data_IF_733582876997
#
_entry.id   IF_733582876997
#
_cell.length_a   1.000
_cell.length_b   1.000
_cell.length_c   1.000
_cell.angle_alpha   90.00
_cell.angle_beta   90.00
_cell.angle_gamma   90.00
#
_symmetry.space_group_name_H-M   'P 1'
#
loop_
_entity.id
_entity.type
_entity.pdbx_description
1 polymer ?
#
# COMPACT_ATOMS: atom_id res chain seq x y z
N UNK A 1 -30.05 -66.84 -30.73
CA UNK A 1 -30.34 -65.65 -30.32
C UNK A 1 -30.56 -65.61 -31.84
N UNK A 2 -31.54 -65.18 -32.80
CA UNK A 2 -33.01 -64.44 -32.43
C UNK A 2 -32.65 -62.95 -33.26
N UNK A 3 -33.35 -63.00 -34.53
CA UNK A 3 -33.84 -61.87 -35.07
C UNK A 3 -33.14 -60.47 -35.58
N UNK A 4 -33.07 -60.95 -36.77
CA UNK A 4 -33.20 -59.17 -37.94
C UNK A 4 -34.61 -59.21 -38.26
N UNK A 5 -35.36 -58.38 -38.71
CA UNK A 5 -35.05 -57.29 -38.97
C UNK A 5 -35.94 -55.91 -38.86
N UNK A 6 -35.77 -53.79 -39.15
CA UNK A 6 -37.04 -53.86 -40.49
C UNK A 6 -37.50 -52.26 -39.65
N UNK A 7 -36.80 -51.64 -40.87
CA UNK A 7 -37.53 -50.34 -41.11
C UNK A 7 -39.03 -50.53 -41.50
N UNK A 8 -39.84 -49.63 -41.69
CA UNK A 8 -41.43 -48.71 -41.82
C UNK A 8 -40.93 -47.73 -41.49
N UNK A 9 -41.40 -46.52 -42.31
CA UNK A 9 -42.03 -46.90 -43.44
C UNK A 9 -43.76 -46.06 -43.81
N UNK A 10 -44.34 -44.79 -43.78
CA UNK A 10 -45.53 -44.58 -44.21
C UNK A 10 -46.28 -43.31 -42.53
N UNK A 11 -47.03 -42.26 -43.08
CA UNK A 11 -47.53 -41.73 -44.05
C UNK A 11 -48.59 -40.26 -43.67
N UNK A 12 -48.43 -39.64 -44.47
CA UNK A 12 -49.38 -38.39 -44.20
C UNK A 12 -51.21 -38.77 -43.99
N UNK A 13 -52.46 -37.93 -44.25
CA UNK A 13 -52.21 -36.54 -44.10
C UNK A 13 -53.25 -35.34 -43.28
N UNK A 14 -53.91 -34.25 -43.89
CA UNK A 14 -54.77 -33.58 -43.16
C UNK A 14 -54.85 -32.74 -41.83
N UNK A 15 -54.84 -31.84 -41.57
CA UNK A 15 -55.87 -30.55 -42.30
C UNK A 15 -56.63 -30.44 -41.16
N UNK A 16 -57.30 -29.47 -40.01
CA UNK A 16 -58.33 -29.31 -39.61
C UNK A 16 -58.30 -27.15 -39.21
N UNK A 17 -58.30 -26.53 -40.20
CA UNK A 17 -59.59 -25.88 -40.19
C UNK A 17 -59.85 -24.68 -39.52
N UNK A 18 -59.70 -23.60 -39.19
CA UNK A 18 -60.27 -22.30 -39.27
C UNK A 18 -60.47 -21.75 -37.85
N UNK A 19 -60.41 -20.73 -37.49
CA UNK A 19 -61.24 -19.25 -37.00
C UNK A 19 -60.69 -17.85 -37.36
N UNK A 20 -61.65 -16.64 -37.54
CA UNK A 20 -60.78 -15.71 -37.71
C UNK A 20 -60.69 -14.94 -36.35
N UNK A 21 -59.48 -13.61 -36.13
CA UNK A 21 -59.94 -12.27 -35.43
C UNK A 21 -60.20 -12.27 -34.26
N UNK A 22 -60.21 -11.53 -33.34
CA UNK A 22 -59.27 -10.23 -32.83
C UNK A 22 -58.02 -9.80 -31.72
N UNK A 23 -57.20 -8.57 -32.44
CA UNK A 23 -56.77 -7.62 -31.47
C UNK A 23 -56.33 -8.20 -29.93
N UNK A 24 -54.35 -8.12 -30.12
CA UNK A 24 -54.28 -7.39 -28.31
C UNK A 24 -53.32 -6.42 -28.71
N UNK A 25 -54.11 -5.55 -28.45
CA UNK A 25 -52.95 -4.05 -28.03
C UNK A 25 -51.97 -4.71 -26.94
N UNK A 26 -50.69 -4.32 -27.22
CA UNK A 26 -49.86 -4.02 -26.04
C UNK A 26 -49.35 -2.98 -25.00
N UNK A 27 -49.49 -3.07 -23.75
CA UNK A 27 -49.34 -1.38 -23.83
C UNK A 27 -47.50 -1.41 -23.43
N UNK A 28 -47.12 -0.25 -24.01
CA UNK A 28 -45.94 0.25 -24.31
C UNK A 28 -45.63 0.11 -22.18
N UNK A 29 -44.37 -0.90 -22.34
CA UNK A 29 -43.46 -1.03 -21.13
C UNK A 29 -43.00 0.44 -20.85
N UNK A 30 -43.86 1.35 -19.88
CA UNK A 30 -42.88 2.41 -19.00
C UNK A 30 -41.39 2.29 -18.70
N UNK A 31 -40.64 2.72 -19.38
CA UNK A 31 -39.57 2.39 -18.66
C UNK A 31 -39.38 3.27 -17.23
N UNK A 32 -39.43 1.96 -15.93
CA UNK A 32 -38.92 2.25 -14.90
C UNK A 32 -37.57 2.97 -14.97
N UNK A 33 -37.14 3.81 -14.97
CA UNK A 33 -36.60 4.75 -14.64
C UNK A 33 -36.08 4.07 -13.14
N UNK A 34 -35.12 3.48 -13.23
CA UNK A 34 -34.51 2.85 -11.81
C UNK A 34 -33.87 3.98 -11.37
N UNK A 35 -34.44 5.03 -10.67
CA UNK A 35 -33.37 6.17 -10.36
C UNK A 35 -32.53 5.24 -9.63
N UNK A 36 -30.78 5.69 -9.76
CA UNK A 36 -30.23 5.10 -8.88
C UNK A 36 -30.34 6.18 -7.41
N UNK A 37 -30.71 5.15 -6.18
CA UNK A 37 -30.38 5.39 -5.14
C UNK A 37 -29.04 5.83 -4.69
N UNK A 38 -28.59 7.68 -5.42
CA UNK A 38 -27.46 7.88 -4.30
C UNK A 38 -28.25 7.54 -2.56
N UNK A 39 -27.67 6.11 -2.54
CA UNK A 39 -27.14 5.96 -1.03
C UNK A 39 -26.17 7.08 -0.89
N UNK A 40 -25.95 7.89 -0.34
CA UNK A 40 -25.51 9.27 0.61
C UNK A 40 -23.85 7.95 1.29
N UNK A 41 -23.31 7.71 0.08
CA UNK A 41 -21.64 7.03 0.28
C UNK A 41 -21.24 8.35 1.29
N UNK A 42 -21.53 7.87 2.63
CA UNK A 42 -20.19 8.89 2.87
C UNK A 42 -19.19 8.25 2.90
N UNK A 43 -18.57 8.76 2.62
CA UNK A 43 -16.82 8.92 1.62
C UNK A 43 -16.09 8.26 2.15
N UNK A 44 -15.92 7.36 2.83
CA UNK A 44 -14.72 6.69 3.43
C UNK A 44 -14.01 5.60 2.49
N UNK A 45 -13.40 6.17 1.61
CA UNK A 45 -12.46 4.78 0.84
C UNK A 45 -11.61 4.21 1.86
N UNK A 46 -11.86 2.86 1.56
CA UNK A 46 -10.98 1.62 1.58
C UNK A 46 -9.16 2.21 1.78
N UNK A 47 -8.80 1.60 2.93
CA UNK A 47 -7.63 1.86 3.39
C UNK A 47 -7.03 0.88 2.08
N UNK A 48 -5.72 1.75 1.55
CA UNK A 48 -4.96 0.90 0.55
C UNK A 48 -3.89 -0.30 1.13
N UNK A 49 -4.93 -1.49 1.20
CA UNK A 49 -4.27 -2.75 1.88
C UNK A 49 -2.80 -3.16 1.67
N UNK A 50 -2.94 -2.93 0.48
CA UNK A 50 -1.62 -3.27 -0.67
C UNK A 50 -0.34 -2.65 0.25
N UNK A 51 -0.62 -0.96 0.03
CA UNK A 51 0.36 -0.34 1.07
C UNK A 51 0.74 -0.28 2.49
N UNK A 52 -0.29 -0.86 3.14
CA UNK A 52 0.25 -1.47 4.56
C UNK A 52 0.63 -2.39 5.03
N UNK A 53 0.05 -3.55 3.65
CA UNK A 53 1.13 -4.50 3.61
C UNK A 53 2.58 -4.62 3.32
N UNK A 54 3.01 -3.54 2.23
CA UNK A 54 4.09 -3.33 1.74
C UNK A 54 4.87 -2.40 3.05
N UNK A 55 4.63 -1.80 3.94
CA UNK A 55 4.50 -0.55 5.07
C UNK A 55 5.02 -1.56 5.81
N UNK A 56 4.13 -2.90 6.45
CA UNK A 56 4.30 -3.97 7.33
C UNK A 56 6.18 -4.47 7.00
N UNK A 57 5.94 -5.41 6.01
CA UNK A 57 7.25 -5.93 5.52
C UNK A 57 8.63 -4.74 5.35
N UNK A 58 8.47 -3.71 5.01
CA UNK A 58 9.69 -3.37 4.96
C UNK A 58 10.12 -2.44 6.47
N UNK A 59 9.20 -2.25 7.04
CA UNK A 59 9.46 -1.82 8.55
C UNK A 59 10.26 -2.86 9.19
N UNK A 60 9.44 -4.50 8.75
CA UNK A 60 9.65 -5.63 9.76
C UNK A 60 11.44 -5.87 9.13
N UNK A 61 11.80 -5.63 8.00
CA UNK A 61 13.03 -5.91 8.02
C UNK A 61 13.86 -5.21 8.67
N UNK A 62 13.33 -3.71 8.87
CA UNK A 62 14.47 -2.89 9.36
C UNK A 62 14.34 -2.85 10.88
N UNK A 63 13.08 -3.41 11.16
CA UNK A 63 13.25 -3.76 13.04
C UNK A 63 14.16 -4.62 13.40
N UNK A 64 13.75 -5.80 12.65
CA UNK A 64 15.01 -7.15 12.63
C UNK A 64 16.30 -6.55 12.19
N UNK A 65 16.77 -6.09 11.62
CA UNK A 65 18.08 -5.28 11.41
C UNK A 65 18.47 -4.52 12.63
N UNK A 66 18.00 -3.35 13.00
CA UNK A 66 18.36 -2.72 14.08
C UNK A 66 18.12 -4.15 15.14
N UNK A 67 17.08 -4.65 15.46
CA UNK A 67 16.73 -4.78 16.64
C UNK A 67 17.83 -6.49 17.10
N UNK A 68 18.87 -7.33 15.77
CA UNK A 68 19.76 -7.82 15.84
C UNK A 68 21.04 -7.05 16.83
N UNK A 69 21.19 -5.59 15.84
CA UNK A 69 22.03 -5.34 16.52
C UNK A 69 22.30 -4.24 17.83
N UNK A 70 20.55 -4.18 18.32
CA UNK A 70 20.49 -3.98 19.59
C UNK A 70 20.84 -4.77 20.43
N UNK A 71 20.34 -6.43 20.15
CA UNK A 71 20.95 -7.52 21.14
C UNK A 71 21.72 -7.93 21.44
N UNK A 72 23.01 -7.72 20.23
CA UNK A 72 24.31 -7.98 20.10
C UNK A 72 24.95 -6.91 21.14
N UNK A 73 24.45 -5.82 21.31
CA UNK A 73 25.18 -4.01 21.99
C UNK A 73 26.99 -4.11 21.50
N UNK A 74 27.08 -4.98 20.44
CA UNK A 74 28.65 -4.75 19.83
C UNK A 74 28.98 -3.96 19.11
N UNK A 75 27.17 -3.38 18.21
CA UNK A 75 28.09 -3.16 16.82
C UNK A 75 28.62 -1.67 16.46
N UNK A 76 28.50 -0.87 17.90
CA UNK A 76 29.16 0.56 17.20
C UNK A 76 30.70 0.85 17.81
N UNK A 77 31.06 -0.39 18.52
CA UNK A 77 32.17 -0.58 18.78
C UNK A 77 33.16 -1.61 17.72
N UNK A 78 32.38 -2.15 16.95
CA UNK A 78 32.53 -2.97 15.68
C UNK A 78 32.68 -2.21 14.21
N UNK A 79 31.81 -0.95 14.49
CA UNK A 79 31.91 -0.18 12.81
C UNK A 79 32.29 0.03 12.62
N UNK A 80 33.73 1.16 13.34
CA UNK A 80 34.95 2.04 12.75
C UNK A 80 35.87 0.56 11.91
N UNK A 81 36.37 -0.41 12.41
CA UNK A 81 36.87 -1.86 11.72
C UNK A 81 36.18 -2.42 10.86
N UNK A 82 34.95 -2.49 10.76
CA UNK A 82 34.46 -2.93 9.69
C UNK A 82 34.37 -1.89 8.49
N UNK A 83 34.28 -0.47 8.44
CA UNK A 83 34.27 0.57 8.05
C UNK A 83 35.95 0.76 7.26
N UNK A 84 36.54 0.48 7.75
CA UNK A 84 38.08 0.69 7.70
C UNK A 84 38.54 -0.32 6.36
N UNK A 85 37.88 -1.93 6.64
CA UNK A 85 38.14 -2.86 5.60
C UNK A 85 37.11 -2.32 4.51
N UNK A 86 36.01 -1.95 4.56
CA UNK A 86 35.42 -1.98 3.11
C UNK A 86 36.16 -0.92 2.57
N UNK A 87 36.73 0.25 3.11
CA UNK A 87 37.08 1.79 2.91
C UNK A 87 38.56 1.28 2.02
N UNK A 88 39.22 0.74 2.67
CA UNK A 88 40.35 -0.47 1.67
C UNK A 88 40.27 -0.86 0.48
N UNK A 89 39.14 -1.70 0.77
CA UNK A 89 38.77 -2.81 -0.46
C UNK A 89 39.18 -2.05 -1.67
N UNK A 90 38.58 -0.83 -2.27
CA UNK A 90 38.73 0.35 -3.30
C UNK A 90 37.16 0.12 -3.99
N UNK A 91 36.25 -0.88 -3.81
CA UNK A 91 34.76 -1.11 -4.06
C UNK A 91 33.71 -0.02 -4.52
N UNK A 92 33.90 1.35 -3.26
CA UNK A 92 32.72 2.36 -3.23
C UNK A 92 32.81 3.27 -4.24
N UNK A 93 32.04 4.16 -4.16
CA UNK A 93 31.87 5.30 -5.29
C UNK A 93 33.04 5.92 -4.32
N UNK A 94 33.94 6.49 -5.06
CA UNK A 94 34.83 7.87 -4.93
C UNK A 94 34.31 9.11 -3.88
N UNK A 95 33.06 9.11 -4.16
CA UNK A 95 32.67 10.38 -3.29
C UNK A 95 31.91 9.70 -1.87
N UNK A 96 31.34 8.78 -1.99
CA UNK A 96 30.96 8.15 -0.72
C UNK A 96 32.16 7.52 0.04
N UNK A 97 33.22 7.30 -0.54
CA UNK A 97 34.33 6.62 -0.12
C UNK A 97 35.02 7.83 0.81
N UNK A 98 35.08 8.79 0.52
CA UNK A 98 35.47 10.39 0.85
C UNK A 98 34.84 10.48 1.50
N UNK A 99 33.17 10.77 1.99
CA UNK A 99 32.36 10.56 2.94
C UNK A 99 32.54 9.81 4.17
N UNK A 100 32.32 8.68 3.73
CA UNK A 100 32.99 7.61 5.18
C UNK A 100 33.98 7.93 5.56
N UNK A 101 35.41 8.01 4.60
CA UNK A 101 36.75 8.42 5.36
C UNK A 101 36.94 9.13 6.61
N UNK A 102 36.48 10.47 6.14
CA UNK A 102 36.58 12.03 6.38
C UNK A 102 35.68 12.10 7.16
N UNK A 103 34.60 11.33 7.53
CA UNK A 103 33.19 12.46 8.72
C UNK A 103 32.75 10.49 9.57
N UNK A 104 32.44 9.82 8.81
CA UNK A 104 32.17 8.36 9.46
C UNK A 104 32.97 7.24 10.17
N UNK A 105 34.08 7.24 9.50
CA UNK A 105 35.21 6.43 9.89
C UNK A 105 35.61 7.34 11.81
N UNK A 106 36.01 8.88 11.87
CA UNK A 106 36.66 9.17 13.00
C UNK A 106 35.59 9.54 13.89
N UNK A 107 33.94 9.00 13.45
CA UNK A 107 33.24 9.12 14.19
C UNK A 107 31.78 7.77 14.20
N UNK A 108 32.47 6.86 13.85
CA UNK A 108 31.86 5.40 13.86
C UNK A 108 31.28 5.00 14.85
N UNK A 109 31.60 4.95 16.35
CA UNK A 109 30.57 4.89 17.52
C UNK A 109 29.65 5.54 17.33
N UNK A 110 29.48 6.74 16.94
CA UNK A 110 28.05 7.56 17.01
C UNK A 110 27.47 7.84 16.03
N UNK A 111 27.75 7.26 14.83
CA UNK A 111 26.93 6.97 13.40
C UNK A 111 27.03 5.40 14.07
N UNK A 112 27.40 4.54 14.28
CA UNK A 112 27.12 3.00 15.19
C UNK A 112 25.75 3.31 15.77
N UNK A 113 25.66 4.23 16.50
CA UNK A 113 24.58 4.26 17.55
C UNK A 113 23.27 4.83 17.06
N UNK A 114 23.56 5.71 15.60
CA UNK A 114 22.86 6.55 15.16
C UNK A 114 21.88 5.59 13.68
N UNK A 115 23.00 4.67 13.35
CA UNK A 115 22.78 3.66 12.65
C UNK A 115 21.87 2.32 13.03
N UNK A 116 22.26 2.00 14.25
CA UNK A 116 21.63 1.18 15.16
C UNK A 116 20.00 1.56 15.65
N UNK A 117 20.21 2.56 16.26
CA UNK A 117 18.76 3.16 16.83
C UNK A 117 17.80 3.48 15.17
N UNK A 118 18.27 4.34 14.14
CA UNK A 118 17.91 4.79 13.05
C UNK A 118 16.77 3.61 12.52
N UNK A 119 17.63 2.35 12.47
CA UNK A 119 17.16 0.95 11.83
C UNK A 119 16.07 0.41 12.37
N UNK A 120 15.81 0.34 13.81
CA UNK A 120 14.80 -0.29 15.14
C UNK A 120 13.58 1.17 14.54
N UNK A 121 14.08 2.28 15.15
CA UNK A 121 12.76 3.51 14.54
C UNK A 121 12.32 3.37 13.59
N UNK A 122 13.03 3.18 12.62
CA UNK A 122 12.45 3.35 11.04
C UNK A 122 11.53 2.34 11.09
N UNK A 123 12.16 0.78 11.37
CA UNK A 123 11.27 -0.40 11.24
C UNK A 123 10.16 -0.21 12.39
N UNK A 124 10.09 -0.06 13.62
CA UNK A 124 9.13 0.43 14.85
C UNK A 124 8.10 1.37 13.88
N UNK A 125 7.74 2.37 13.59
CA UNK A 125 7.56 3.22 12.99
C UNK A 125 6.93 2.80 12.18
N UNK A 126 7.33 2.36 10.88
CA UNK A 126 7.03 1.47 9.56
C UNK A 126 5.60 0.22 10.26
N UNK A 127 6.34 -0.87 10.86
CA UNK A 127 4.84 -1.80 11.35
C UNK A 127 3.84 -1.21 12.26
N UNK A 128 4.04 0.10 13.32
CA UNK A 128 3.20 0.09 13.93
C UNK A 128 2.37 0.71 12.89
N UNK A 129 2.54 1.81 12.03
CA UNK A 129 2.18 2.53 11.18
C UNK A 129 1.09 1.55 10.57
N UNK A 130 1.68 0.60 9.91
CA UNK A 130 0.76 -0.36 9.14
C UNK A 130 -0.15 -1.15 9.80
N UNK A 131 0.15 -1.93 10.41
CA UNK A 131 -0.43 -2.42 11.90
C UNK A 131 -1.82 -1.55 11.97
N UNK A 132 -1.97 0.00 12.26
CA UNK A 132 -2.50 0.55 12.62
C UNK A 132 -3.46 1.12 11.17
N UNK A 133 -3.08 1.07 10.41
CA UNK A 133 -3.97 1.44 9.06
C UNK A 133 -4.86 0.01 8.60
N UNK A 134 -4.02 -1.42 9.34
CA UNK A 134 -5.14 -2.62 9.23
C UNK A 134 -6.22 -2.54 10.03
N UNK A 135 -5.79 -1.89 11.25
CA UNK A 135 -6.55 -2.21 12.36
C UNK A 135 -8.00 -1.05 12.19
N UNK A 136 -7.58 -0.07 11.37
CA UNK A 136 -8.59 1.05 10.99
C UNK A 136 -9.32 0.88 10.10
N UNK A 137 -8.92 -0.27 9.08
CA UNK A 137 -9.89 -0.60 8.13
C UNK A 137 -10.92 -1.76 8.26
N UNK A 138 -10.49 -2.34 10.26
CA UNK A 138 -11.75 -3.65 10.66
C UNK A 138 -12.18 -2.76 11.67
N UNK A 139 -12.00 -1.64 11.94
CA UNK A 139 -12.75 -1.17 13.10
C UNK A 139 -13.83 -0.18 12.47
N UNK A 140 -13.69 0.26 11.47
CA UNK A 140 -14.42 1.19 10.14
C UNK A 140 -16.39 0.27 10.20
N UNK A 141 -15.66 -0.83 10.22
CA UNK A 141 -16.85 -1.94 10.34
C UNK A 141 -17.66 -2.07 11.38
N UNK A 142 -17.45 -1.79 12.34
CA UNK A 142 -17.61 -1.57 13.91
C UNK A 142 -19.03 -0.66 14.21
N UNK A 143 -20.14 -0.48 14.95
CA UNK A 143 -20.50 0.88 15.46
C UNK A 143 -20.09 0.93 16.82
N UNK A 144 -19.30 2.37 16.76
CA UNK A 144 -18.62 2.54 17.62
C UNK A 144 -19.19 3.61 18.78
N UNK A 145 -18.17 3.25 20.07
CA UNK A 145 -18.72 4.31 21.16
C UNK A 145 -16.88 4.93 21.84
N UNK A 146 -16.92 5.88 22.54
CA UNK A 146 -15.93 6.75 23.21
C UNK A 146 -14.87 6.67 23.18
N UNK A 147 -14.52 5.12 23.25
CA UNK A 147 -13.01 4.35 23.05
C UNK A 147 -12.66 4.93 21.67
N UNK A 148 -13.17 4.89 20.61
CA UNK A 148 -12.96 4.78 19.66
C UNK A 148 -12.25 6.62 19.02
N UNK A 149 -12.63 7.21 19.33
CA UNK A 149 -11.89 9.00 19.21
C UNK A 149 -10.75 8.95 20.26
N UNK A 150 -9.90 8.48 21.35
CA UNK A 150 -8.78 8.55 21.86
C UNK A 150 -7.82 7.56 21.15
N UNK A 151 -8.44 6.29 20.28
CA UNK A 151 -8.29 5.49 19.33
C UNK A 151 -7.28 6.43 18.36
N UNK A 152 -8.44 7.11 17.92
CA UNK A 152 -8.30 8.31 16.38
C UNK A 152 -7.10 9.53 16.47
N UNK A 153 -6.90 9.91 17.74
CA UNK A 153 -5.87 10.36 17.83
C UNK A 153 -4.76 10.23 17.49
N UNK A 154 -4.58 8.86 18.14
CA UNK A 154 -3.35 8.28 17.91
C UNK A 154 -2.93 7.54 16.87
N UNK A 155 -3.96 7.51 16.00
CA UNK A 155 -4.13 7.15 14.63
C UNK A 155 -3.42 8.28 13.62
N UNK A 156 -3.78 9.77 14.04
CA UNK A 156 -3.53 10.53 13.48
C UNK A 156 -1.88 10.90 13.37
N UNK A 157 -1.17 10.81 14.82
CA UNK A 157 -0.18 10.52 15.07
C UNK A 157 0.90 10.04 14.19
N UNK A 158 0.41 9.18 14.43
CA UNK A 158 1.61 7.55 13.92
C UNK A 158 1.69 7.97 12.37
N UNK A 159 0.27 8.34 11.64
CA UNK A 159 0.06 8.79 10.55
C UNK A 159 1.19 9.78 9.78
N UNK A 160 0.89 10.74 10.68
CA UNK A 160 2.30 12.13 10.13
C UNK A 160 3.23 11.49 10.38
N UNK A 161 4.10 10.59 11.92
CA UNK A 161 5.02 10.52 11.54
C UNK A 161 5.84 9.16 10.68
N UNK A 162 4.90 8.01 9.82
CA UNK A 162 4.87 7.57 9.08
C UNK A 162 5.68 7.79 8.16
N UNK A 163 5.56 8.57 7.31
CA UNK A 163 6.52 9.06 6.24
C UNK A 163 8.05 9.39 6.68
N UNK A 164 8.20 10.24 7.95
CA UNK A 164 9.44 10.45 8.27
C UNK A 164 10.14 9.19 8.73
N UNK A 165 9.38 8.22 9.07
CA UNK A 165 9.84 6.64 9.38
C UNK A 165 10.26 6.13 8.25
N UNK A 166 9.28 6.28 6.53
CA UNK A 166 9.89 5.88 5.29
C UNK A 166 11.17 6.33 4.59
N UNK A 167 11.02 7.97 4.87
CA UNK A 167 12.19 8.74 4.78
C UNK A 167 13.32 8.06 4.93
N UNK A 168 13.29 7.69 6.14
CA UNK A 168 14.41 7.54 7.30
C UNK A 168 15.06 6.01 6.54
N UNK A 169 14.18 4.72 6.44
CA UNK A 169 14.21 4.29 6.42
C UNK A 169 14.51 4.16 4.47
N UNK A 170 14.41 4.70 4.08
CA UNK A 170 14.75 5.05 2.65
C UNK A 170 15.91 5.51 2.30
N UNK A 171 16.65 6.54 2.93
CA UNK A 171 17.84 6.92 2.84
C UNK A 171 18.96 5.95 3.55
N UNK A 172 18.28 4.78 4.95
CA UNK A 172 19.35 3.67 5.52
C UNK A 172 19.29 2.81 4.17
N UNK A 173 18.55 2.47 3.78
CA UNK A 173 18.27 1.32 2.23
C UNK A 173 19.61 2.20 1.49
N UNK A 174 19.50 3.33 1.18
CA UNK A 174 19.76 3.99 -0.05
C UNK A 174 21.62 3.87 0.47
N UNK A 175 21.90 4.32 1.44
CA UNK A 175 23.13 4.05 2.45
C UNK A 175 23.93 3.38 1.89
N UNK A 176 22.60 1.56 2.34
CA UNK A 176 23.40 0.20 1.97
C UNK A 176 23.74 0.00 1.10
N UNK A 177 23.13 0.15 0.14
CA UNK A 177 23.36 0.07 -1.31
C UNK A 177 24.34 0.74 -1.75
N UNK A 178 24.54 1.94 -1.14
CA UNK A 178 26.00 2.42 -1.67
C UNK A 178 26.96 1.91 -0.69
N UNK A 179 26.79 1.23 -0.03
CA UNK A 179 28.39 0.18 1.22
C UNK A 179 28.63 -0.84 0.55
N UNK A 180 27.64 -1.28 -0.07
CA UNK A 180 27.24 -3.04 -0.86
C UNK A 180 28.02 -2.64 -2.19
N UNK A 181 28.36 -1.31 -2.72
CA UNK A 181 29.80 -1.17 -3.56
C UNK A 181 28.86 -1.25 -5.06
N UNK A 182 29.38 -0.99 -6.36
CA UNK A 182 29.19 -1.18 -7.58
C UNK A 182 27.44 -2.70 -7.80
N UNK A 183 26.65 -2.37 -8.68
CA UNK A 183 25.61 -3.16 -8.84
C UNK A 183 26.69 -4.67 -9.42
N UNK A 184 26.09 -5.78 -8.40
CA UNK A 184 26.47 -6.97 -8.62
C UNK A 184 25.76 -7.33 -10.21
N UNK A 185 26.30 -8.33 -11.05
CA UNK A 185 25.37 -8.46 -12.35
C UNK A 185 24.00 -9.19 -12.02
N UNK A 186 22.71 -8.57 -12.67
CA UNK A 186 21.55 -9.04 -11.76
C UNK A 186 21.32 -10.18 -11.99
N UNK A 187 21.80 -11.28 -13.43
CA UNK A 187 21.78 -12.27 -13.85
C UNK A 187 23.36 -12.83 -13.50
N UNK A 188 23.64 -13.62 -12.36
CA UNK A 188 24.62 -14.27 -13.08
C UNK A 188 24.51 -16.25 -12.55
N UNK A 189 23.91 -16.49 -13.72
CA UNK A 189 23.90 -18.12 -13.48
C UNK A 189 24.79 -18.83 -13.71
N UNK A 190 25.90 -18.76 -13.23
CA UNK A 190 26.69 -19.71 -12.67
C UNK A 190 26.87 -19.77 -10.66
N UNK A 191 26.04 -19.19 -10.11
CA UNK A 191 25.73 -18.53 -8.67
C UNK A 191 24.36 -18.93 -8.64
N UNK A 192 23.46 -20.13 -8.74
CA UNK A 192 22.25 -20.65 -8.02
C UNK A 192 21.46 -20.31 -6.81
N UNK A 193 22.86 -19.29 -6.10
CA UNK A 193 21.99 -18.52 -4.76
C UNK A 193 22.56 -17.33 -4.80
N UNK A 194 22.83 -16.55 -5.66
CA UNK A 194 23.04 -15.18 -5.89
C UNK A 194 22.10 -14.52 -6.14
N UNK A 195 21.59 -14.08 -5.31
CA UNK A 195 20.61 -12.91 -4.90
C UNK A 195 20.43 -12.42 -5.69
N UNK A 196 19.51 -11.99 -6.84
CA UNK A 196 18.87 -11.37 -8.08
C UNK A 196 18.55 -10.05 -7.53
N UNK A 197 18.32 -9.16 -6.50
CA UNK A 197 18.02 -8.05 -6.22
C UNK A 197 18.82 -7.33 -4.98
N UNK A 198 19.42 -6.92 -5.08
CA UNK A 198 20.29 -5.97 -4.10
C UNK A 198 19.26 -5.29 -3.09
N UNK A 199 19.14 -5.79 -1.72
CA UNK A 199 18.15 -5.17 -0.48
C UNK A 199 18.52 -4.02 -0.42
N UNK A 200 19.30 -3.40 0.08
CA UNK A 200 19.44 -2.14 0.16
C UNK A 200 18.47 -0.99 -0.20
N UNK A 201 18.90 -1.02 -2.18
CA UNK A 201 18.14 -0.48 -3.59
C UNK A 201 16.51 -1.13 -3.42
N UNK A 202 15.84 -2.60 -2.92
CA UNK A 202 14.77 -2.82 -2.95
C UNK A 202 13.84 -2.13 -1.86
N UNK A 203 14.88 -2.01 -0.40
CA UNK A 203 14.27 -1.42 0.39
C UNK A 203 14.01 0.59 0.42
N UNK A 204 15.26 0.92 -0.46
CA UNK A 204 15.03 2.33 -0.94
C UNK A 204 14.10 2.74 -2.06
N UNK A 205 13.90 2.02 -2.76
CA UNK A 205 12.62 2.09 -3.81
C UNK A 205 11.47 1.83 -3.17
N UNK A 206 10.72 0.71 -2.52
CA UNK A 206 9.91 0.52 -1.83
C UNK A 206 9.47 1.57 -0.46
N UNK A 207 10.48 2.39 0.20
CA UNK A 207 10.39 3.70 1.00
C UNK A 207 9.76 5.10 0.37
N UNK A 208 10.33 4.98 -1.14
CA UNK A 208 9.74 5.97 -1.95
C UNK A 208 8.61 5.51 -2.20
N UNK A 209 8.03 4.17 -2.71
CA UNK A 209 6.35 3.92 -2.85
C UNK A 209 5.76 4.18 -1.88
N UNK A 210 6.13 3.96 -0.66
CA UNK A 210 5.73 4.50 0.56
C UNK A 210 5.20 5.48 1.02
N UNK A 211 6.30 6.65 0.43
CA UNK A 211 5.92 8.15 0.86
C UNK A 211 5.42 8.78 -0.24
N UNK A 212 5.49 8.31 -1.48
CA UNK A 212 4.87 8.92 -2.34
C UNK A 212 3.27 8.33 -2.23
N UNK A 213 2.78 6.93 -1.94
CA UNK A 213 1.36 6.34 -1.55
C UNK A 213 0.89 7.44 -0.40
N UNK A 214 1.54 7.71 0.81
CA UNK A 214 0.97 8.34 1.55
C UNK A 214 0.54 9.99 1.52
N UNK A 215 1.44 10.81 0.68
CA UNK A 215 1.30 11.92 0.14
C UNK A 215 0.25 11.92 -0.59
N UNK A 216 -0.40 10.88 -1.97
CA UNK A 216 -0.97 10.71 -2.78
C UNK A 216 -2.78 10.68 -2.08
N UNK A 217 -2.50 9.86 -1.17
CA UNK A 217 -3.70 9.56 0.35
C UNK A 217 -4.34 10.98 1.15
N UNK A 218 -2.87 11.61 1.45
CA UNK A 218 -3.64 12.46 2.16
C UNK A 218 -4.24 14.13 1.17
N UNK A 219 -3.74 14.25 -0.06
CA UNK A 219 -4.18 14.85 -1.09
C UNK A 219 -5.48 14.41 -1.27
N UNK A 220 -5.99 13.09 -2.05
CA UNK A 220 -6.99 12.65 -2.23
C UNK A 220 -8.15 13.26 -0.43
N UNK A 221 -7.44 12.70 0.53
CA UNK A 221 -8.84 12.89 1.81
C UNK A 221 -9.09 14.50 1.66
N UNK A 222 -8.01 15.60 1.26
CA UNK A 222 -7.83 17.19 1.73
C UNK A 222 -8.68 17.85 0.37
N UNK A 223 -8.94 17.12 -1.16
CA UNK A 223 -10.07 16.96 -2.08
C UNK A 223 -11.75 17.01 -1.87
N UNK A 224 -11.68 16.05 -1.05
CA UNK A 224 -12.63 15.24 -1.16
C UNK A 224 -13.41 16.23 0.35
N UNK A 225 -12.93 16.43 1.31
CA UNK A 225 -13.44 17.99 2.18
C UNK A 225 -13.65 18.95 2.17
N UNK A 226 -12.83 19.49 0.15
CA UNK A 226 -12.88 20.75 -0.07
C UNK A 226 -13.80 20.54 -0.74
N UNK A 227 -14.93 19.22 -1.63
CA UNK A 227 -16.04 19.44 -2.58
C UNK A 227 -16.91 19.32 -1.41
N UNK A 228 -16.85 18.47 -0.45
CA UNK A 228 -18.13 18.49 0.83
C UNK A 228 -18.38 19.69 1.32
N UNK A 229 -17.38 20.34 1.53
CA UNK A 229 -17.47 21.81 1.81
C UNK A 229 -18.84 22.97 1.19
N UNK A 230 -18.19 23.02 -0.11
CA UNK A 230 -18.14 23.18 -1.09
C UNK A 230 -20.08 23.10 -1.21
N UNK A 231 -20.01 21.94 -1.56
CA UNK A 231 -21.72 21.13 -1.74
C UNK A 231 -22.62 21.47 -0.30
N UNK A 232 -21.81 21.64 0.75
CA UNK A 232 -22.11 21.81 1.99
C UNK A 232 -23.13 23.36 2.00
N UNK A 233 -22.43 24.35 1.37
CA UNK A 233 -22.33 25.15 0.99
C UNK A 233 -23.53 26.11 0.05
N UNK A 234 -23.26 25.26 -0.59
CA UNK A 234 -24.58 25.67 -2.22
C UNK A 234 -25.89 24.58 -1.38
N UNK A 235 -25.90 23.85 -0.77
CA UNK A 235 -26.96 23.27 0.19
C UNK A 235 -27.83 24.80 0.76
N UNK A 236 -26.68 25.16 1.60
CA UNK A 236 -27.44 25.98 2.38
C UNK A 236 -27.88 27.66 2.00
N UNK A 237 -26.99 27.87 1.06
CA UNK A 237 -28.02 28.98 0.11
C UNK A 237 -28.77 28.46 -0.19
N UNK A 238 -29.40 27.64 -0.63
CA UNK A 238 -30.42 27.02 -2.06
C UNK A 238 -31.77 27.07 -0.89
N UNK A 239 -31.20 26.89 0.30
CA UNK A 239 -32.78 26.66 1.19
C UNK A 239 -32.88 27.44 2.22
N UNK A 240 -31.87 28.87 2.32
CA UNK A 240 -32.08 30.46 2.55
C UNK A 240 -32.91 30.87 1.41
N UNK A 241 -32.90 30.31 0.50
CA UNK A 241 -33.34 31.04 -0.35
C UNK A 241 -35.24 30.58 -0.98
N UNK A 242 -35.50 29.58 -0.62
CA UNK A 242 -36.75 29.20 -0.17
C UNK A 242 -37.55 29.57 0.72
N UNK A 243 -37.10 30.03 1.93
CA UNK A 243 -37.52 30.29 3.25
C UNK A 243 -37.82 31.40 2.94
N UNK A 244 -37.00 32.32 2.15
CA UNK A 244 -37.35 34.16 1.96
C UNK A 244 -38.24 34.52 0.84
N UNK A 245 -39.51 32.91 0.11
CA UNK A 245 -40.00 33.45 -0.99
C UNK A 245 -41.44 33.04 -0.30
#
# INVERSE_FOLDING_TARGET
MITQPNSHVEARPAALDVQHEPHIHLPRRSHLRLEPQEGRATGTQPPNIALAGLQIIVGYEWLLAGGDKLLLGGFPAQMGKLLLTIVGGGQLLGFFASILRELVVPNAVLFGYLIEWGETLAGLGLVTAGLLALLRSLVEHSPGGRSTAMFMSGFRLVERLAPLAAIGAGLLGLSYFFLDGLPKPWFVPSIAFGGSIDMGLFLAAASVVLVVGQLVQRHQMRRISEIDAAITQDEHEKGSFLHAL
#
